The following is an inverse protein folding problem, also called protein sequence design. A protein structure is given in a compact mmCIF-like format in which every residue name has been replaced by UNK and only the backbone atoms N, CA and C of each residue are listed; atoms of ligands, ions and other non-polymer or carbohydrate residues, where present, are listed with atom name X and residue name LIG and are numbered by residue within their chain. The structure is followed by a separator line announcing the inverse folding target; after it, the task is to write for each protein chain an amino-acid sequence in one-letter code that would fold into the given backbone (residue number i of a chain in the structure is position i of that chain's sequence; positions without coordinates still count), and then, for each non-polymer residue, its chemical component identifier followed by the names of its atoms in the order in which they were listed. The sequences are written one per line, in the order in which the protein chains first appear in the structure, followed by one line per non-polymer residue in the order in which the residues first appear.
data_IF_904148161599
#
_entry.id   IF_904148161599
#
_cell.length_a   1.000
_cell.length_b   1.000
_cell.length_c   1.000
_cell.angle_alpha   90.00
_cell.angle_beta   90.00
_cell.angle_gamma   90.00
#
_symmetry.space_group_name_H-M   'P 1'
#
loop_
_entity.id
_entity.type
_entity.pdbx_description
1 polymer ?
#
# COMPACT_ATOMS: atom_id res chain seq x y z
N UNK A 1 -7.66 23.97 4.30
CA UNK A 1 -7.39 23.99 2.55
C UNK A 1 -8.41 23.26 2.05
N UNK A 2 -8.87 23.48 0.83
CA UNK A 2 -9.79 22.21 0.02
C UNK A 2 -8.74 21.10 -0.09
N UNK A 3 -9.60 19.86 -0.31
CA UNK A 3 -9.07 18.91 -0.74
C UNK A 3 -7.97 18.33 -1.70
N UNK A 4 -8.26 19.18 -2.72
CA UNK A 4 -7.73 19.15 -3.87
C UNK A 4 -6.04 20.34 -3.38
N UNK A 5 -6.60 21.17 -2.69
CA UNK A 5 -5.00 21.67 -2.41
C UNK A 5 -4.52 21.13 -1.46
N UNK A 6 -5.15 20.68 -0.56
CA UNK A 6 -3.90 19.31 0.21
C UNK A 6 -3.34 18.54 -0.15
N UNK A 7 -4.04 17.81 -0.96
CA UNK A 7 -3.66 16.47 -2.23
C UNK A 7 -1.89 17.22 -3.15
N UNK A 8 -2.46 18.32 -3.47
CA UNK A 8 -1.68 18.89 -4.57
C UNK A 8 -0.28 19.40 -3.72
N UNK A 9 -0.30 19.82 -2.32
CA UNK A 9 0.82 20.06 -1.49
C UNK A 9 1.07 19.38 -1.18
N UNK A 10 0.30 17.87 -0.57
CA UNK A 10 1.34 16.56 -0.28
C UNK A 10 1.98 15.84 -1.15
N UNK A 11 1.56 15.84 -3.06
CA UNK A 11 2.06 15.02 -3.67
C UNK A 11 2.91 16.92 -3.94
N UNK A 12 3.86 17.18 -4.19
CA UNK A 12 4.57 17.93 -4.21
C UNK A 12 5.88 18.33 -3.23
N UNK A 13 5.36 17.91 -1.72
CA UNK A 13 6.12 17.75 -0.43
C UNK A 13 7.19 16.37 -0.60
N UNK A 14 6.22 15.56 -0.56
CA UNK A 14 6.70 14.06 -0.99
C UNK A 14 6.97 13.38 -2.24
N UNK A 15 7.24 14.37 -3.36
CA UNK A 15 8.10 14.20 -4.53
C UNK A 15 9.51 15.27 -4.22
N UNK A 16 8.94 16.29 -3.40
CA UNK A 16 10.52 16.61 -3.04
C UNK A 16 11.09 15.74 -1.98
N UNK A 17 10.58 15.16 -1.01
CA UNK A 17 11.26 14.57 0.22
C UNK A 17 11.91 12.82 -0.51
N UNK A 18 10.97 12.76 -1.12
CA UNK A 18 11.59 11.48 -1.93
C UNK A 18 12.73 11.46 -2.89
N UNK A 19 12.78 12.92 -3.89
CA UNK A 19 13.93 13.12 -3.96
C UNK A 19 15.48 13.75 -3.54
N UNK A 20 15.15 14.09 -2.43
CA UNK A 20 16.14 14.84 -1.55
C UNK A 20 17.07 13.50 -1.21
N UNK A 21 16.18 12.52 -0.69
CA UNK A 21 16.48 11.13 0.27
C UNK A 21 17.29 10.07 -0.90
N UNK A 22 16.56 10.02 -2.17
CA UNK A 22 16.87 8.99 -2.89
C UNK A 22 17.65 8.99 -4.09
N UNK A 23 17.95 10.69 -4.14
CA UNK A 23 18.81 11.37 -5.08
C UNK A 23 18.07 11.33 -6.62
N UNK A 24 16.67 11.16 -6.86
CA UNK A 24 15.81 10.98 -8.13
C UNK A 24 14.70 10.89 -7.54
N UNK A 25 13.36 12.04 -7.82
CA UNK A 25 12.04 11.62 -7.80
C UNK A 25 11.41 10.88 -8.47
N UNK A 26 10.14 10.61 -8.27
CA UNK A 26 9.28 10.57 -8.95
C UNK A 26 8.75 11.24 -10.09
N UNK A 27 8.25 10.58 -11.21
CA UNK A 27 8.16 11.25 -12.09
C UNK A 27 6.79 11.61 -12.16
N UNK A 28 5.70 10.97 -11.76
CA UNK A 28 4.54 11.41 -11.15
C UNK A 28 4.06 10.62 -9.74
N UNK A 29 3.56 11.81 -8.43
CA UNK A 29 2.75 11.36 -7.62
C UNK A 29 1.44 11.77 -7.71
N UNK A 30 0.33 11.08 -7.21
CA UNK A 30 -0.89 11.34 -7.00
C UNK A 30 -1.43 10.76 -5.51
N UNK A 31 -1.93 12.02 -4.36
CA UNK A 31 -2.33 11.40 -3.22
C UNK A 31 -4.02 11.30 -3.71
N UNK A 32 -4.41 10.86 -2.48
CA UNK A 32 -5.73 10.82 -2.67
C UNK A 32 -6.06 10.96 -1.37
N UNK A 33 -6.77 11.46 -0.42
CA UNK A 33 -6.90 12.11 0.99
C UNK A 33 -8.63 11.50 0.88
N UNK A 34 -8.96 10.32 1.84
CA UNK A 34 -10.40 9.81 2.06
C UNK A 34 -10.39 9.45 3.32
N UNK A 35 -10.42 10.28 4.60
CA UNK A 35 -10.85 9.89 5.60
C UNK A 35 -11.48 8.82 5.75
N UNK A 36 -10.62 7.71 6.78
CA UNK A 36 -9.34 7.82 7.52
C UNK A 36 -8.29 7.53 6.96
N UNK A 37 -8.09 7.64 5.42
CA UNK A 37 -6.93 7.17 4.57
C UNK A 37 -6.21 8.24 4.18
N UNK A 38 -5.15 8.12 3.71
CA UNK A 38 -4.08 9.02 2.63
C UNK A 38 -3.71 7.78 1.67
N UNK A 39 -4.22 7.74 0.54
CA UNK A 39 -2.71 6.83 -0.25
C UNK A 39 -2.05 7.87 -1.20
N UNK A 40 -0.82 7.44 -1.65
CA UNK A 40 0.15 8.00 -2.47
C UNK A 40 0.30 6.78 -3.67
N UNK A 41 0.14 7.19 -4.69
CA UNK A 41 0.91 6.65 -5.94
C UNK A 41 1.39 7.40 -6.59
N UNK A 42 3.14 6.40 -6.53
CA UNK A 42 4.07 6.98 -6.93
C UNK A 42 4.23 6.12 -8.87
N UNK A 43 4.79 6.58 -9.35
CA UNK A 43 4.79 6.16 -10.61
C UNK A 43 5.89 6.85 -11.39
N UNK A 44 7.13 6.07 -12.01
CA UNK A 44 8.23 6.51 -12.37
C UNK A 44 9.18 6.74 -11.73
N UNK A 45 9.35 5.96 -10.72
CA UNK A 45 10.49 5.62 -9.60
C UNK A 45 11.52 4.68 -9.56
N UNK A 46 12.55 5.14 -10.18
CA UNK A 46 13.92 4.86 -10.06
C UNK A 46 15.12 5.13 -10.36
N UNK A 47 16.39 5.24 -9.25
CA UNK A 47 17.30 5.67 -9.61
C UNK A 47 18.33 4.70 -10.72
N UNK A 48 19.34 5.72 -11.10
CA UNK A 48 20.26 4.99 -12.26
C UNK A 48 20.89 3.76 -11.46
N UNK A 49 21.41 3.95 -10.14
CA UNK A 49 22.23 2.99 -9.43
C UNK A 49 21.31 1.36 -8.49
N UNK A 50 20.08 2.15 -8.77
CA UNK A 50 19.18 1.09 -8.65
C UNK A 50 18.73 0.71 -9.38
N UNK A 51 18.66 1.04 -11.04
CA UNK A 51 18.65 0.27 -12.18
C UNK A 51 19.77 -0.49 -12.10
N UNK A 52 21.02 -0.20 -12.18
CA UNK A 52 22.20 -1.21 -12.23
C UNK A 52 21.82 -2.25 -11.38
N UNK A 53 21.53 -2.44 -10.34
CA UNK A 53 21.64 -3.46 -9.46
C UNK A 53 20.14 -4.67 -9.41
N UNK A 54 19.58 -3.84 -10.67
CA UNK A 54 18.21 -5.04 -10.90
C UNK A 54 18.69 -5.53 -12.20
N UNK A 55 19.50 -4.87 -12.85
CA UNK A 55 19.91 -5.28 -14.22
C UNK A 55 20.83 -6.55 -13.99
N UNK A 56 21.93 -6.48 -12.79
CA UNK A 56 22.48 -7.27 -12.34
C UNK A 56 21.65 -8.36 -11.53
N UNK A 57 20.17 -8.72 -10.88
CA UNK A 57 19.21 -9.37 -10.37
C UNK A 57 19.13 -9.55 -8.94
N UNK A 58 20.40 -8.32 -8.63
CA UNK A 58 20.16 -7.67 -6.99
C UNK A 58 18.72 -6.97 -6.52
N UNK A 59 17.60 -7.35 -7.15
CA UNK A 59 16.44 -7.05 -6.69
C UNK A 59 15.60 -6.62 -5.16
N UNK A 60 16.80 -7.95 -4.27
CA UNK A 60 16.37 -7.84 -2.85
C UNK A 60 17.22 -7.11 -2.21
N UNK A 61 18.55 -6.44 -2.86
CA UNK A 61 19.43 -5.33 -2.54
C UNK A 61 18.85 -4.10 -2.47
N UNK A 62 17.83 -3.71 -3.90
CA UNK A 62 17.24 -2.70 -4.10
C UNK A 62 15.77 -2.87 -2.97
N UNK A 63 15.57 -3.57 -2.85
CA UNK A 63 14.04 -3.68 -1.71
C UNK A 63 14.27 -3.19 -0.39
N UNK A 64 15.59 -4.10 0.24
CA UNK A 64 15.90 -3.72 1.42
C UNK A 64 16.38 -2.84 1.70
N UNK A 65 17.31 -1.95 0.30
CA UNK A 65 17.68 -0.24 0.79
C UNK A 65 16.51 0.40 0.86
N UNK A 66 15.49 0.61 -0.13
CA UNK A 66 14.25 1.02 0.35
C UNK A 66 13.31 0.87 1.78
N UNK A 67 13.32 -0.16 1.88
CA UNK A 67 13.15 -0.40 3.23
C UNK A 67 13.87 0.29 4.75
N UNK A 68 15.20 0.50 4.25
CA UNK A 68 15.79 1.01 5.47
C UNK A 68 15.88 2.44 4.97
N UNK A 69 15.22 3.21 4.00
CA UNK A 69 15.23 4.73 3.62
C UNK A 69 13.55 4.72 4.16
N UNK A 70 12.72 4.10 3.82
CA UNK A 70 11.50 4.60 4.12
C UNK A 70 11.06 4.23 5.70
N UNK A 71 11.84 3.36 6.20
CA UNK A 71 12.05 3.46 7.81
C UNK A 71 12.57 4.67 8.53
N UNK A 72 13.07 5.82 7.58
CA UNK A 72 13.98 6.46 8.28
C UNK A 72 13.09 8.38 8.08
N UNK A 73 11.85 7.95 7.10
CA UNK A 73 11.23 8.71 6.52
C UNK A 73 9.96 8.85 6.89
N UNK A 74 9.47 7.54 7.45
CA UNK A 74 8.30 7.56 7.92
C UNK A 74 7.76 8.41 9.33
N UNK A 75 8.43 8.80 10.01
CA UNK A 75 8.16 10.05 10.63
C UNK A 75 7.67 11.72 10.04
N UNK A 76 8.67 11.80 9.07
CA UNK A 76 8.37 13.21 8.15
C UNK A 76 7.43 12.93 6.89
N UNK A 77 6.87 11.83 7.04
CA UNK A 77 5.93 11.44 6.04
C UNK A 77 4.39 11.50 6.83
N UNK A 78 4.59 11.15 8.08
CA UNK A 78 3.48 11.40 9.07
C UNK A 78 2.99 13.15 9.69
N UNK A 79 4.17 13.40 9.91
CA UNK A 79 4.34 14.93 10.57
C UNK A 79 3.70 15.69 9.03
N UNK A 80 4.35 15.72 8.20
CA UNK A 80 3.34 16.34 6.83
C UNK A 80 2.18 16.04 6.40
N UNK A 81 1.28 14.88 6.44
CA UNK A 81 0.25 14.70 6.82
C UNK A 81 -0.17 15.79 7.23
N UNK A 82 -0.04 15.11 8.71
CA UNK A 82 -1.03 15.92 10.15
C UNK A 82 -0.70 17.88 10.18
N UNK A 83 0.11 18.00 9.42
CA UNK A 83 0.34 19.57 9.10
C UNK A 83 -0.74 20.10 8.20
N UNK A 84 -1.06 18.95 6.99
CA UNK A 84 -2.02 19.48 6.21
C UNK A 84 -3.14 18.97 5.83
N UNK A 85 -3.69 18.12 6.89
CA UNK A 85 -4.49 17.24 6.46
C UNK A 85 -5.12 17.38 7.74
N UNK A 86 -4.76 17.68 8.90
CA UNK A 86 -4.74 17.19 10.39
C UNK A 86 -5.26 15.80 11.14
N UNK A 87 -4.59 14.89 9.88
CA UNK A 87 -5.11 13.15 10.58
C UNK A 87 -3.58 13.07 11.16
N UNK A 88 -3.53 12.33 12.36
CA UNK A 88 -2.92 11.30 13.10
C UNK A 88 -2.78 10.17 12.65
N UNK A 89 -1.53 10.16 11.27
CA UNK A 89 -2.18 8.47 10.92
C UNK A 89 -0.73 7.86 11.76
N UNK A 90 -1.60 6.71 12.32
CA UNK A 90 -0.56 5.56 13.29
C UNK A 90 0.50 5.28 12.45
N UNK A 91 0.07 4.43 11.65
CA UNK A 91 1.31 3.38 10.45
C UNK A 91 1.24 4.02 9.31
N UNK A 92 2.18 3.55 8.91
CA UNK A 92 2.36 4.04 7.48
C UNK A 92 2.99 2.62 6.30
N UNK A 93 2.01 2.14 5.39
CA UNK A 93 2.04 0.61 5.27
C UNK A 93 2.73 1.21 3.52
N UNK A 94 3.74 0.67 3.01
CA UNK A 94 4.47 0.99 1.87
C UNK A 94 5.01 -0.38 0.85
N UNK A 95 4.85 -0.67 -0.05
CA UNK A 95 5.29 -1.13 -0.65
C UNK A 95 5.66 -0.59 -2.79
N UNK A 96 6.08 -1.46 -3.26
CA UNK A 96 7.42 -1.40 -4.43
C UNK A 96 7.12 -2.28 -5.49
N UNK A 97 6.58 -1.81 -6.70
CA UNK A 97 6.95 -2.87 -8.12
C UNK A 97 8.16 -2.02 -8.92
N UNK A 98 9.26 -2.75 -8.52
CA UNK A 98 10.17 -2.42 -9.09
C UNK A 98 10.27 -2.68 -10.66
N UNK A 99 9.45 -3.47 -11.18
CA UNK A 99 9.70 -3.60 -12.25
C UNK A 99 8.60 -2.79 -13.44
N UNK A 100 7.38 -2.38 -12.63
CA UNK A 100 6.82 -0.89 -13.15
C UNK A 100 7.68 0.12 -12.86
N UNK A 101 8.28 0.33 -12.07
CA UNK A 101 8.73 1.79 -11.46
C UNK A 101 8.00 2.31 -10.79
N UNK A 102 6.67 1.60 -10.29
CA UNK A 102 5.57 1.87 -8.82
C UNK A 102 5.97 1.54 -7.82
N UNK A 103 5.20 2.74 -7.09
CA UNK A 103 4.85 2.38 -5.18
C UNK A 103 3.78 2.63 -4.87
N UNK A 104 3.61 2.32 -3.47
CA UNK A 104 2.44 2.69 -3.21
C UNK A 104 2.75 3.68 -1.06
N UNK A 105 2.28 4.37 -0.71
CA UNK A 105 1.97 4.44 0.51
C UNK A 105 0.84 4.75 1.49
N UNK A 106 0.30 4.28 2.27
CA UNK A 106 -1.15 4.23 3.10
C UNK A 106 -0.88 4.38 4.18
N UNK A 107 -1.30 5.78 4.46
CA UNK A 107 -1.37 6.17 6.02
C UNK A 107 -2.86 6.14 6.18
N UNK A 108 -2.97 5.24 7.36
CA UNK A 108 -4.12 4.82 7.91
C UNK A 108 -4.50 5.61 9.44
N UNK A 109 -5.21 6.50 9.69
CA UNK A 109 -5.95 7.01 11.13
C UNK A 109 -6.61 6.51 11.46
N UNK A 110 -6.59 5.93 13.16
CA UNK A 110 -7.19 4.91 13.67
C UNK A 110 -8.44 5.61 14.04
N UNK A 111 -8.98 7.30 14.16
CA UNK A 111 -9.87 7.94 14.87
C UNK A 111 -10.81 8.44 13.35
N UNK A 112 -12.39 7.48 13.18
CA UNK A 112 -13.12 7.64 12.40
C UNK A 112 -13.81 9.04 12.48
N UNK A 113 -13.42 10.13 11.39
CA UNK A 113 -14.39 10.99 11.44
C UNK A 113 -15.83 11.20 12.31
N UNK A 114 -15.88 11.89 13.62
CA UNK A 114 -17.00 12.25 14.21
C UNK A 114 -18.61 12.43 13.01
N UNK A 115 -19.30 11.41 12.65
CA UNK A 115 -20.69 11.80 12.16
C UNK A 115 -20.71 11.40 10.18
N UNK A 116 -19.53 10.99 9.90
CA UNK A 116 -19.81 10.28 8.55
C UNK A 116 -20.41 9.01 8.24
N UNK A 117 -21.36 8.74 7.15
CA UNK A 117 -21.97 7.59 6.68
C UNK A 117 -20.71 7.41 5.76
N UNK A 118 -20.34 5.97 6.36
CA UNK A 118 -18.98 5.03 5.18
C UNK A 118 -19.56 4.82 3.74
N UNK A 119 -19.35 6.53 2.96
CA UNK A 119 -20.20 5.56 2.05
C UNK A 119 -18.97 5.23 0.95
N UNK A 120 -17.70 5.41 1.53
CA UNK A 120 -16.19 4.71 0.90
C UNK A 120 -16.46 3.06 1.29
N UNK A 121 -17.10 3.10 2.37
CA UNK A 121 -17.51 1.28 2.46
C UNK A 121 -18.15 0.73 1.62
N UNK A 122 -19.17 1.27 0.51
CA UNK A 122 -20.01 0.51 -0.52
C UNK A 122 -19.37 0.69 -1.70
N UNK A 123 -19.32 -0.51 -2.71
CA UNK A 123 -18.93 -0.12 -3.90
C UNK A 123 -19.39 -1.68 -4.35
N UNK A 124 -19.86 -1.63 -5.77
CA UNK A 124 -20.29 -3.01 -6.48
C UNK A 124 -19.20 -4.14 -6.33
N UNK A 125 -19.27 -5.36 -6.08
CA UNK A 125 -18.41 -6.37 -6.14
C UNK A 125 -17.58 -6.71 -4.70
N UNK A 126 -17.99 -5.74 -3.83
CA UNK A 126 -17.29 -5.85 -2.51
C UNK A 126 -17.08 -6.92 -1.75
N UNK A 127 -18.16 -8.08 -1.60
CA UNK A 127 -18.35 -9.16 -1.46
C UNK A 127 -17.28 -10.47 -2.14
N UNK A 128 -17.27 -10.29 -3.25
CA UNK A 128 -16.60 -11.17 -4.67
C UNK A 128 -15.50 -11.01 -4.31
N UNK A 129 -14.86 -9.52 -3.74
CA UNK A 129 -13.44 -9.19 -3.57
C UNK A 129 -13.15 -9.55 -2.54
N UNK A 130 -13.85 -9.32 -1.44
CA UNK A 130 -13.48 -9.80 0.00
C UNK A 130 -13.23 -11.80 -0.09
N UNK A 131 -14.19 -12.43 -0.80
CA UNK A 131 -14.50 -13.81 -1.00
C UNK A 131 -12.89 -14.00 -1.78
N UNK A 132 -12.43 -13.47 -2.26
CA UNK A 132 -10.91 -13.76 -3.47
C UNK A 132 -9.94 -13.56 -2.64
N UNK A 133 -9.88 -12.12 -2.37
CA UNK A 133 -9.03 -11.73 -0.84
C UNK A 133 -8.90 -13.26 0.23
N UNK A 134 -9.56 -13.73 0.74
CA UNK A 134 -9.69 -14.96 1.98
C UNK A 134 -9.18 -15.89 1.37
N UNK A 135 -9.40 -16.23 -0.01
CA UNK A 135 -9.24 -17.17 -0.71
C UNK A 135 -7.82 -17.37 -1.15
N UNK A 136 -6.90 -16.24 -1.19
CA UNK A 136 -5.84 -16.31 -1.73
C UNK A 136 -5.12 -16.01 -0.12
N UNK A 137 -5.55 -15.55 0.73
CA UNK A 137 -5.03 -15.48 2.02
C UNK A 137 -5.49 -16.91 2.89
N UNK A 138 -5.96 -17.54 2.44
CA UNK A 138 -6.25 -19.18 3.13
C UNK A 138 -4.93 -19.95 2.36
N UNK A 139 -4.55 -19.64 1.08
CA UNK A 139 -3.80 -20.55 0.86
C UNK A 139 -2.62 -20.06 0.90
N UNK A 140 -2.12 -18.99 1.02
CA UNK A 140 -0.68 -18.62 1.78
C UNK A 140 -0.37 -19.12 3.48
N UNK A 141 -1.09 -18.84 3.99
CA UNK A 141 -1.40 -18.63 5.37
C UNK A 141 -2.55 -19.33 6.14
N UNK A 142 -3.34 -18.81 6.35
CA UNK A 142 -4.31 -18.85 6.94
C UNK A 142 -5.76 -17.86 6.66
N UNK A 143 -6.98 -18.35 7.00
CA UNK A 143 -8.53 -17.48 6.36
C UNK A 143 -8.62 -16.09 7.74
N UNK A 144 -8.65 -14.43 7.08
CA UNK A 144 -7.98 -13.77 8.03
C UNK A 144 -9.35 -13.70 9.18
N UNK A 145 -9.26 -13.03 9.95
CA UNK A 145 -10.09 -12.83 11.37
C UNK A 145 -10.75 -12.19 10.58
N UNK A 146 -10.63 -10.62 10.01
CA UNK A 146 -11.68 -10.07 9.68
C UNK A 146 -10.96 -9.03 8.24
N UNK A 147 -11.52 -9.27 7.05
CA UNK A 147 -11.86 -8.32 5.98
C UNK A 147 -12.78 -7.46 5.45
N UNK A 148 -11.83 -6.01 5.60
CA UNK A 148 -12.54 -4.71 5.38
C UNK A 148 -12.17 -4.01 3.66
N UNK A 149 -13.03 -3.40 3.33
CA UNK A 149 -12.37 -2.69 1.89
C UNK A 149 -12.96 -1.35 1.82
N UNK A 150 -12.38 -0.34 1.32
CA UNK A 150 -12.66 1.09 0.95
C UNK A 150 -12.65 1.55 -0.61
N UNK A 151 -13.02 1.99 -1.39
CA UNK A 151 -13.19 2.90 -2.58
C UNK A 151 -13.32 4.27 -2.28
N UNK A 152 -11.18 4.10 -1.93
CA UNK A 152 -10.97 5.36 -2.17
C UNK A 152 -11.20 6.50 -2.84
N UNK A 153 -11.25 6.25 -4.20
CA UNK A 153 -11.73 6.95 -5.39
C UNK A 153 -11.72 5.74 -6.61
N UNK A 154 -12.23 6.12 -7.73
CA UNK A 154 -12.45 5.00 -8.58
C UNK A 154 -11.42 4.85 -9.32
N UNK A 155 -10.18 5.07 -8.65
CA UNK A 155 -8.74 4.77 -9.47
C UNK A 155 -8.40 4.09 -8.43
N UNK A 156 -9.03 3.71 -7.08
CA UNK A 156 -7.92 3.53 -5.89
C UNK A 156 -9.00 2.49 -5.08
N UNK A 157 -8.85 1.35 -4.65
CA UNK A 157 -9.50 0.64 -3.36
C UNK A 157 -7.99 0.44 -2.60
N UNK A 158 -8.42 0.27 -1.47
CA UNK A 158 -7.67 -0.31 -0.55
C UNK A 158 -8.93 -1.29 0.19
N UNK A 159 -7.75 -2.60 0.53
CA UNK A 159 -8.59 -3.62 1.61
C UNK A 159 -7.46 -3.90 2.91
N UNK A 160 -8.13 -3.79 3.87
CA UNK A 160 -7.66 -4.28 5.16
C UNK A 160 -7.78 -5.75 5.78
N UNK A 161 -6.77 -6.84 6.24
CA UNK A 161 -6.88 -7.80 6.65
C UNK A 161 -6.57 -7.84 8.21
N UNK A 162 -7.30 -8.28 9.20
CA UNK A 162 -6.73 -8.49 10.24
C UNK A 162 -6.64 -9.72 10.76
N UNK A 163 -6.14 -10.14 11.95
CA UNK A 163 -5.74 -11.61 12.10
C UNK A 163 -5.32 -12.57 10.88
N UNK A 164 -3.99 -12.51 10.28
CA UNK A 164 -3.73 -12.97 9.41
C UNK A 164 -2.20 -14.11 9.45
N UNK A 165 -1.36 -13.91 10.71
CA UNK A 165 -0.65 -14.46 11.48
C UNK A 165 -0.67 -16.01 11.66
N UNK A 166 -0.02 -17.07 11.21
CA UNK A 166 -0.30 -18.46 11.60
C UNK A 166 0.81 -18.40 12.78
N UNK A 167 1.16 -19.79 13.44
CA UNK A 167 1.95 -19.53 14.85
C UNK A 167 3.60 -19.45 14.50
N UNK A 168 3.60 -20.20 13.39
CA UNK A 168 5.11 -20.44 13.06
C UNK A 168 5.67 -18.87 12.58
N UNK A 169 5.14 -18.22 11.93
CA UNK A 169 5.13 -16.93 11.58
C UNK A 169 5.50 -15.89 12.82
N UNK A 170 4.12 -15.56 13.98
CA UNK A 170 4.44 -14.96 15.12
C UNK A 170 5.70 -15.52 15.91
N UNK A 171 6.09 -16.66 15.54
CA UNK A 171 7.32 -17.20 16.40
C UNK A 171 8.63 -17.06 15.67
N UNK A 172 8.89 -16.88 14.17
CA UNK A 172 9.38 -16.04 13.37
C UNK A 172 9.84 -14.54 13.41
N UNK A 173 8.89 -14.13 14.11
CA UNK A 173 8.85 -12.75 14.42
C UNK A 173 9.28 -12.70 15.76
N UNK A 174 8.76 -13.22 16.68
CA UNK A 174 9.30 -13.06 17.72
C UNK A 174 11.25 -12.83 17.98
N UNK A 175 11.91 -13.80 17.01
CA UNK A 175 13.01 -14.41 17.03
C UNK A 175 13.72 -13.09 16.24
N UNK A 176 13.44 -12.16 15.49
CA UNK A 176 13.71 -11.30 15.30
C UNK A 176 13.85 -11.46 13.51
N UNK A 177 13.27 -12.45 12.90
CA UNK A 177 13.31 -12.82 11.56
C UNK A 177 12.11 -12.10 10.46
N UNK A 178 11.38 -10.86 11.12
CA UNK A 178 10.27 -10.18 11.03
C UNK A 178 10.57 -9.66 9.23
N UNK A 179 11.72 -9.28 8.92
CA UNK A 179 12.11 -8.37 7.03
C UNK A 179 11.87 -9.34 6.58
N UNK A 180 12.67 -10.62 7.02
CA UNK A 180 13.05 -12.09 6.11
C UNK A 180 11.54 -12.65 5.42
N UNK A 181 10.53 -12.59 6.93
CA UNK A 181 9.05 -13.26 6.45
C UNK A 181 8.81 -12.18 5.81
N UNK A 182 8.46 -10.87 5.94
CA UNK A 182 7.63 -9.73 5.03
C UNK A 182 8.06 -9.85 3.52
N UNK A 183 9.54 -10.19 3.34
CA UNK A 183 10.16 -10.41 1.94
C UNK A 183 9.23 -11.51 1.02
N UNK A 184 9.32 -12.53 1.93
CA UNK A 184 9.16 -13.88 1.75
C UNK A 184 7.29 -13.76 1.33
N UNK A 185 6.65 -13.11 2.39
CA UNK A 185 4.70 -12.98 2.19
C UNK A 185 5.50 -11.80 1.12
N UNK A 186 5.39 -10.76 0.95
CA UNK A 186 5.24 -10.21 -0.43
C UNK A 186 5.36 -10.90 -1.50
N UNK A 187 6.59 -11.98 -1.88
CA UNK A 187 7.07 -12.43 -2.82
C UNK A 187 5.58 -13.31 -3.27
N UNK A 188 5.29 -14.47 -2.25
CA UNK A 188 3.90 -14.71 -1.98
C UNK A 188 3.14 -14.68 -2.49
N UNK A 189 2.53 -13.60 -1.70
CA UNK A 189 1.00 -13.42 -1.46
C UNK A 189 1.22 -11.87 -3.10
N UNK A 190 2.17 -11.11 -3.52
CA UNK A 190 2.20 -9.83 -3.99
C UNK A 190 1.79 -11.11 -5.78
N UNK A 191 2.57 -12.16 -5.72
CA UNK A 191 2.55 -13.00 -7.01
C UNK A 191 1.10 -13.39 -7.00
N UNK A 192 0.03 -13.81 -5.89
CA UNK A 192 -1.47 -14.76 -6.01
C UNK A 192 -2.11 -13.07 -6.42
N UNK A 193 -1.72 -12.11 -5.75
CA UNK A 193 -2.41 -11.06 -6.07
C UNK A 193 -2.92 -10.46 -7.72
N UNK A 194 -0.98 -10.16 -7.86
CA UNK A 194 -1.00 -9.74 -9.36
C UNK A 194 -1.95 -10.96 -10.25
N UNK A 195 -1.82 -12.25 -10.14
CA UNK A 195 -2.05 -13.04 -11.06
C UNK A 195 -3.45 -13.55 -11.23
N UNK A 196 -4.33 -12.95 -9.96
CA UNK A 196 -5.87 -13.15 -9.54
C UNK A 196 -6.94 -12.09 -11.05
N UNK A 197 -6.72 -12.82 -11.85
CA UNK A 197 -7.99 -12.68 -13.11
C UNK A 197 -9.31 -11.91 -12.78
N UNK A 198 -9.28 -12.55 -11.12
CA UNK A 198 -11.27 -12.10 -10.46
C UNK A 198 -11.06 -10.55 -9.72
N UNK A 199 -10.16 -9.78 -9.70
CA UNK A 199 -10.24 -8.68 -9.44
C UNK A 199 -10.65 -7.82 -10.32
N UNK A 200 -10.21 -7.86 -11.54
CA UNK A 200 -10.81 -7.03 -12.98
C UNK A 200 -11.94 -6.84 -13.26
N UNK A 201 -12.41 -8.43 -13.35
CA UNK A 201 -13.99 -8.76 -13.75
C UNK A 201 -14.90 -7.96 -12.73
N UNK A 202 -14.56 -8.51 -11.14
CA UNK A 202 -15.00 -8.02 -10.07
C UNK A 202 -15.56 -6.31 -10.12
N UNK A 203 -14.07 -5.64 -10.06
CA UNK A 203 -14.33 -4.18 -9.98
C UNK A 203 -14.63 -3.49 -11.42
N UNK A 204 -14.78 -4.15 -12.56
CA UNK A 204 -15.08 -3.70 -14.01
C UNK A 204 -14.44 -2.48 -13.96
N UNK A 205 -12.99 -2.95 -13.76
CA UNK A 205 -12.04 -2.02 -14.09
C UNK A 205 -10.50 -3.30 -14.16
N UNK A 206 -9.71 -2.21 -15.51
CA UNK A 206 -8.26 -2.96 -15.38
C UNK A 206 -7.54 -2.45 -14.00
N UNK A 207 -6.99 -3.66 -13.07
CA UNK A 207 -6.09 -3.11 -12.46
C UNK A 207 -4.56 -3.37 -12.82
N UNK A 208 -4.11 -2.11 -12.82
CA UNK A 208 -2.80 -1.20 -13.17
C UNK A 208 -1.83 -1.78 -11.98
N UNK A 209 -2.28 -1.84 -11.03
CA UNK A 209 -0.99 -2.53 -9.75
C UNK A 209 -1.77 -2.56 -8.68
N UNK A 210 -1.00 -4.23 -7.99
CA UNK A 210 -1.30 -4.17 -6.78
C UNK A 210 -0.17 -4.48 -5.80
N UNK A 211 -0.67 -3.41 -4.50
CA UNK A 211 0.68 -3.78 -3.37
C UNK A 211 0.17 -4.55 -2.03
N UNK A 212 1.07 -4.69 -1.35
CA UNK A 212 0.35 -5.46 -0.31
C UNK A 212 1.78 -5.39 0.92
N UNK A 213 1.12 -4.93 2.11
CA UNK A 213 2.20 -4.59 3.46
C UNK A 213 1.58 -4.93 4.61
N UNK A 214 2.57 -4.96 5.65
CA UNK A 214 2.04 -6.09 6.59
C UNK A 214 2.39 -5.32 7.91
N UNK A 215 1.38 -4.93 9.36
CA UNK A 215 2.01 -4.36 10.44
C UNK A 215 1.65 -5.77 11.43
N UNK A 216 2.79 -6.87 11.27
CA UNK A 216 3.01 -7.62 12.37
C UNK A 216 2.78 -7.97 13.49
N UNK A 217 2.79 -6.32 14.50
CA UNK A 217 2.26 -6.29 15.70
C UNK A 217 0.95 -6.07 16.16
N UNK A 218 0.30 -5.06 14.86
CA UNK A 218 -0.86 -5.35 15.01
C UNK A 218 -1.58 -6.91 14.44
N UNK A 219 -1.23 -7.76 14.02
CA UNK A 219 -1.71 -8.70 13.20
C UNK A 219 -2.68 -8.32 11.95
N UNK A 220 -1.81 -7.36 11.27
CA UNK A 220 -2.93 -6.74 9.80
C UNK A 220 -2.29 -6.55 8.93
N UNK A 221 -2.44 -6.35 7.51
CA UNK A 221 -2.24 -6.29 6.46
C UNK A 221 -3.12 -5.10 5.77
N UNK A 222 -2.29 -4.35 4.79
CA UNK A 222 -3.41 -3.17 4.43
C UNK A 222 -3.01 -3.64 2.56
N UNK A 223 -4.04 -4.25 1.32
CA UNK A 223 -3.79 -3.89 0.04
C UNK A 223 -4.16 -2.90 -0.72
N UNK A 224 -3.28 -2.65 -1.43
CA UNK A 224 -3.81 -1.69 -2.37
C UNK A 224 -3.65 -1.97 -4.30
N UNK A 225 -4.92 -1.61 -4.37
CA UNK A 225 -5.56 -1.98 -5.72
C UNK A 225 -5.04 -0.02 -6.10
N UNK A 226 -4.73 0.14 -7.37
CA UNK A 226 -4.66 1.10 -8.41
C UNK A 226 -5.74 0.74 -9.46
N UNK A 227 -6.68 1.27 -9.70
CA UNK A 227 -7.45 0.80 -10.98
C UNK A 227 -7.16 2.31 -12.37
N UNK A 228 -7.64 1.59 -13.35
CA UNK A 228 -7.79 2.35 -14.51
C UNK A 228 -9.73 1.75 -15.06
N UNK A 229 -10.36 3.11 -14.78
CA UNK A 229 -11.70 2.55 -15.31
C UNK A 229 -11.83 1.83 -16.59
N UNK A 230 -12.72 1.39 -16.94
CA UNK A 230 -12.91 0.58 -18.32
C UNK A 230 -13.49 2.58 -18.89
N UNK A 231 -13.14 2.59 -20.19
CA UNK A 231 -13.99 3.28 -20.82
C UNK A 231 -15.61 3.38 -20.80
N UNK A 232 -16.09 4.65 -20.27
CA UNK A 232 -17.77 3.95 -20.67
C UNK A 232 -18.72 4.29 -22.15
#
# INVERSE_FOLDING_TARGET
MDIKAQQTKLASNFGKLLRDKFGKGPEALHVTIAQPYVLVYINGFMSAMEQVLLDQGQDMTVKKAREYLMKSLDPEFRGQIKAITDMDIQHLYYDWNLSNQTGVLVGVCPELPAGGTDTIASYDGKEEVHKEIIKISERAEKVPDGVFSYLLSPRSLIVIREGILVPIEKQLISLGFDENLRIAKRQLEGDMLINSTQFSKVLNAVVQDVFVDWDFVLDNSVISFILKPNEV
#
